data_IF_822142862298
#
_entry.id   IF_822142862298
#
_cell.length_a   1.000
_cell.length_b   1.000
_cell.length_c   1.000
_cell.angle_alpha   90.00
_cell.angle_beta   90.00
_cell.angle_gamma   90.00
#
_symmetry.space_group_name_H-M   'P 1'
#
loop_
_entity.id
_entity.type
_entity.pdbx_description
1 polymer ?
#
# COMPACT_ATOMS: atom_id res chain seq x y z
N UNK A 1 -11.20 -20.64 -0.24
CA UNK A 1 -11.11 -19.78 0.60
C UNK A 1 -12.62 -19.52 1.74
N UNK A 2 -14.03 -19.37 0.88
CA UNK A 2 -15.03 -18.88 2.01
C UNK A 2 -15.31 -20.57 2.50
N UNK A 3 -14.91 -21.73 1.68
CA UNK A 3 -15.45 -23.25 2.76
C UNK A 3 -14.37 -23.19 3.83
N UNK A 4 -13.14 -23.05 4.16
CA UNK A 4 -12.22 -22.63 4.97
C UNK A 4 -12.42 -21.84 5.95
N UNK A 5 -12.93 -21.06 6.11
CA UNK A 5 -12.98 -20.11 6.93
C UNK A 5 -14.60 -20.28 7.93
N UNK A 6 -15.35 -20.78 6.99
CA UNK A 6 -16.48 -21.62 7.75
C UNK A 6 -16.67 -22.25 8.50
N UNK A 7 -15.28 -23.45 8.01
CA UNK A 7 -14.90 -24.43 8.86
C UNK A 7 -14.37 -24.37 10.17
N UNK A 8 -13.25 -23.44 10.08
CA UNK A 8 -12.52 -23.51 11.22
C UNK A 8 -12.62 -22.36 11.83
N UNK A 9 -13.13 -20.91 11.17
CA UNK A 9 -13.71 -19.76 12.25
C UNK A 9 -13.70 -19.99 13.92
N UNK A 10 -14.75 -20.80 13.82
CA UNK A 10 -15.11 -21.04 15.38
C UNK A 10 -14.70 -21.66 16.17
N UNK A 11 -13.55 -22.58 15.54
CA UNK A 11 -12.50 -23.55 16.71
C UNK A 11 -11.34 -22.71 17.36
N UNK A 12 -11.52 -22.72 18.89
CA UNK A 12 -10.16 -22.38 19.21
C UNK A 12 -9.08 -22.53 18.94
N UNK A 13 -8.12 -21.23 18.77
CA UNK A 13 -6.57 -21.67 18.70
C UNK A 13 -5.90 -22.68 19.21
N UNK A 14 -6.07 -23.27 19.95
CA UNK A 14 -5.07 -24.41 20.27
C UNK A 14 -5.83 -25.86 19.69
N UNK A 15 -7.15 -25.70 19.54
CA UNK A 15 -7.53 -26.81 18.55
C UNK A 15 -7.03 -26.81 17.39
N UNK A 16 -7.18 -25.78 16.79
CA UNK A 16 -7.01 -25.50 15.30
C UNK A 16 -5.18 -25.74 15.08
N UNK A 17 -3.98 -25.55 16.12
CA UNK A 17 -3.12 -25.79 15.85
C UNK A 17 -2.79 -27.24 16.08
N UNK A 18 -3.72 -28.23 17.15
CA UNK A 18 -3.33 -29.34 17.39
C UNK A 18 -3.93 -30.21 15.74
N UNK A 19 -4.85 -30.02 15.65
CA UNK A 19 -5.24 -30.29 13.92
C UNK A 19 -3.82 -29.79 12.58
N UNK A 20 -3.56 -28.73 12.78
CA UNK A 20 -2.86 -28.19 11.61
C UNK A 20 -1.46 -29.28 11.76
N UNK A 21 -0.78 -29.60 13.23
CA UNK A 21 0.07 -30.58 13.69
C UNK A 21 0.33 -31.82 13.17
N UNK A 22 -0.89 -32.20 13.15
CA UNK A 22 -1.56 -33.62 12.74
C UNK A 22 -1.19 -33.71 11.14
N UNK A 23 -1.35 -32.99 10.52
CA UNK A 23 -1.36 -32.59 9.17
C UNK A 23 -0.37 -33.25 8.32
N UNK A 24 -0.87 -34.26 7.24
CA UNK A 24 0.22 -34.94 6.35
C UNK A 24 1.20 -33.54 5.56
N UNK A 25 2.85 -33.61 5.24
CA UNK A 25 3.71 -32.83 5.37
C UNK A 25 3.28 -33.01 3.27
N UNK A 26 2.27 -31.69 2.99
CA UNK A 26 1.99 -31.59 1.39
C UNK A 26 2.94 -31.91 0.07
N UNK A 27 4.61 -31.52 0.75
CA UNK A 27 5.09 -31.38 -0.53
C UNK A 27 5.62 -32.94 -0.77
N UNK A 28 6.54 -33.21 -1.81
CA UNK A 28 7.35 -34.07 -2.36
C UNK A 28 8.55 -34.74 -1.17
N UNK A 29 8.17 -35.66 -0.79
CA UNK A 29 9.23 -36.31 0.26
C UNK A 29 8.96 -37.33 1.32
N UNK A 30 9.12 -37.45 2.18
CA UNK A 30 8.46 -38.26 3.70
C UNK A 30 7.33 -37.90 3.63
N UNK A 31 6.40 -38.74 4.12
CA UNK A 31 5.34 -38.56 4.35
C UNK A 31 4.66 -38.45 5.55
N UNK A 32 5.42 -37.36 6.84
CA UNK A 32 5.60 -37.24 8.24
C UNK A 32 4.39 -35.87 8.98
N UNK A 33 4.15 -36.21 9.67
CA UNK A 33 3.11 -34.76 10.53
C UNK A 33 3.96 -33.71 10.13
N UNK A 34 3.28 -32.64 10.48
CA UNK A 34 3.92 -31.04 9.73
C UNK A 34 5.00 -30.99 11.44
N UNK A 35 4.20 -31.73 12.74
CA UNK A 35 5.02 -31.33 14.10
C UNK A 35 6.25 -31.90 14.23
N UNK A 36 6.20 -32.78 13.16
CA UNK A 36 7.76 -33.65 13.50
C UNK A 36 9.03 -33.12 11.79
N UNK A 37 8.93 -32.26 11.37
CA UNK A 37 9.56 -31.38 10.97
C UNK A 37 10.27 -30.68 11.72
N UNK A 38 11.56 -30.06 11.30
CA UNK A 38 12.61 -29.19 11.62
C UNK A 38 12.04 -27.79 11.55
N UNK A 39 12.46 -27.14 12.44
CA UNK A 39 12.56 -25.46 12.08
C UNK A 39 13.13 -25.26 10.83
N UNK A 40 12.39 -23.57 10.55
CA UNK A 40 13.28 -23.56 8.91
C UNK A 40 13.49 -25.00 7.51
N UNK A 41 12.29 -25.84 7.71
CA UNK A 41 11.61 -26.47 6.55
C UNK A 41 10.81 -25.51 5.78
N UNK A 42 10.70 -25.41 4.61
CA UNK A 42 9.91 -24.43 3.94
C UNK A 42 8.53 -24.15 4.47
N UNK A 43 7.56 -25.61 4.96
CA UNK A 43 6.51 -25.06 5.43
C UNK A 43 6.70 -24.42 6.92
N UNK A 44 7.48 -24.10 7.34
CA UNK A 44 7.69 -23.49 8.88
C UNK A 44 9.28 -22.31 8.81
N UNK A 45 9.49 -21.89 7.17
CA UNK A 45 10.00 -20.85 7.70
C UNK A 45 9.49 -19.43 7.43
N UNK A 46 10.07 -19.23 8.75
CA UNK A 46 8.89 -17.88 9.10
C UNK A 46 9.42 -17.00 7.80
N UNK A 47 8.21 -15.90 8.14
CA UNK A 47 8.05 -14.96 6.58
C UNK A 47 9.71 -13.95 7.47
N UNK A 48 10.30 -13.90 5.98
CA UNK A 48 11.43 -12.63 6.62
C UNK A 48 11.21 -11.68 5.51
N UNK A 49 10.92 -10.38 5.90
CA UNK A 49 10.77 -9.46 4.99
C UNK A 49 12.12 -9.50 4.11
N UNK A 50 12.21 -9.81 3.07
CA UNK A 50 13.22 -9.27 2.13
C UNK A 50 13.39 -8.12 2.17
N UNK A 51 14.19 -7.26 2.92
CA UNK A 51 15.14 -5.81 3.17
C UNK A 51 13.71 -5.02 3.41
N UNK A 52 13.90 -4.10 4.55
CA UNK A 52 13.28 -3.03 4.04
C UNK A 52 13.52 -2.11 2.79
N UNK A 53 12.00 -2.20 2.44
CA UNK A 53 12.25 -2.12 1.07
C UNK A 53 12.83 -0.36 1.31
N UNK A 54 13.90 -0.82 -0.45
CA UNK A 54 14.30 0.88 -0.10
C UNK A 54 13.65 1.78 -1.21
N UNK A 55 12.84 1.97 -0.92
CA UNK A 55 11.56 3.24 -1.35
C UNK A 55 12.10 4.43 -1.11
N UNK A 56 11.72 5.29 -3.09
CA UNK A 56 12.43 6.59 -2.86
C UNK A 56 10.86 7.62 -2.70
N UNK A 57 11.17 8.80 -1.98
CA UNK A 57 10.38 9.51 -1.75
C UNK A 57 9.21 9.68 -2.65
N UNK A 58 9.15 9.64 -3.63
CA UNK A 58 8.04 9.79 -4.59
C UNK A 58 6.98 8.36 -4.62
N UNK A 59 7.33 7.27 -4.49
CA UNK A 59 6.88 5.62 -4.39
C UNK A 59 6.37 5.85 -3.18
N UNK A 60 7.40 6.47 -2.27
CA UNK A 60 6.61 6.40 -0.78
C UNK A 60 5.34 7.17 -0.19
N UNK A 61 5.52 8.36 -1.51
CA UNK A 61 4.08 9.44 -1.16
C UNK A 61 2.62 8.72 -1.84
N UNK A 62 3.22 8.05 -3.33
CA UNK A 62 2.49 6.99 -3.94
C UNK A 62 1.61 5.82 -3.00
N UNK A 63 2.49 5.19 -2.35
CA UNK A 63 1.67 4.27 -1.46
C UNK A 63 1.06 4.27 -0.52
N UNK A 64 1.51 5.88 0.17
CA UNK A 64 0.54 6.51 1.20
C UNK A 64 -0.77 6.48 1.10
N UNK A 65 -1.00 6.92 -0.58
CA UNK A 65 -1.91 7.55 -1.02
C UNK A 65 -2.69 6.73 -1.35
N UNK A 66 -2.18 5.08 -2.12
CA UNK A 66 -2.83 4.08 -2.48
C UNK A 66 -3.59 3.04 -1.54
N UNK A 67 -2.72 3.36 -0.49
CA UNK A 67 -3.14 2.56 0.96
C UNK A 67 -3.70 2.85 2.34
N UNK A 68 -4.14 4.28 1.53
CA UNK A 68 -5.48 4.91 3.06
C UNK A 68 -6.64 4.81 2.43
N UNK A 69 -7.17 3.95 3.66
CA UNK A 69 -8.45 3.37 3.91
C UNK A 69 -9.80 4.53 3.35
N UNK A 70 -9.02 5.66 3.56
CA UNK A 70 -10.29 6.65 3.39
C UNK A 70 -10.33 7.44 2.03
N UNK A 71 -9.26 6.47 0.92
CA UNK A 71 -8.78 8.00 0.02
C UNK A 71 -10.72 6.41 -1.31
N UNK A 72 -11.11 7.43 -2.08
CA UNK A 72 -12.25 6.68 -2.43
C UNK A 72 -11.86 6.85 -3.69
N UNK A 73 -11.01 7.60 -4.04
CA UNK A 73 -11.02 8.10 -5.93
C UNK A 73 -9.85 8.48 -5.86
N UNK A 74 -8.30 7.66 -7.10
CA UNK A 74 -7.90 8.64 -7.02
C UNK A 74 -7.58 8.44 -8.80
N UNK A 75 -7.22 9.83 -9.26
CA UNK A 75 -6.67 10.30 -10.64
C UNK A 75 -5.69 10.56 -11.06
N UNK A 76 -4.95 9.82 -12.16
CA UNK A 76 -3.53 10.19 -12.43
C UNK A 76 -3.71 11.47 -13.84
N UNK A 77 -3.24 12.68 -13.52
CA UNK A 77 -2.93 13.74 -14.22
C UNK A 77 -2.11 14.35 -14.70
N UNK A 78 -1.54 14.90 -15.52
CA UNK A 78 -0.13 15.54 -16.39
C UNK A 78 -0.57 17.55 -16.07
N UNK A 79 0.43 17.40 -15.30
CA UNK A 79 0.33 19.07 -14.99
C UNK A 79 1.73 20.02 -15.15
N UNK A 80 1.98 21.08 -16.08
CA UNK A 80 3.63 21.52 -16.38
C UNK A 80 4.84 20.12 -16.95
N UNK A 81 4.38 18.93 -17.52
CA UNK A 81 5.11 17.82 -17.74
C UNK A 81 5.22 17.15 -16.26
N UNK A 82 4.58 17.21 -15.40
CA UNK A 82 5.00 16.03 -14.34
C UNK A 82 3.05 15.77 -13.67
N UNK A 83 3.47 13.91 -13.32
CA UNK A 83 1.92 13.57 -13.15
C UNK A 83 2.12 14.33 -12.04
N UNK A 84 0.70 14.20 -11.73
CA UNK A 84 0.00 14.67 -10.38
C UNK A 84 -0.90 13.52 -10.22
N UNK A 85 -1.55 13.23 -8.52
CA UNK A 85 -2.45 12.16 -8.27
C UNK A 85 -3.49 13.29 -7.64
N UNK A 86 -4.68 12.94 -8.59
CA UNK A 86 -5.80 14.04 -8.15
C UNK A 86 -6.86 12.58 -7.25
N UNK A 87 -6.95 13.08 -5.72
CA UNK A 87 -7.56 12.18 -4.66
C UNK A 87 -8.48 13.03 -4.28
N UNK A 88 -9.69 12.08 -3.73
CA UNK A 88 -10.74 12.53 -3.40
C UNK A 88 -11.13 11.24 -2.28
N UNK A 89 -11.09 11.60 -0.86
CA UNK A 89 -11.21 10.98 0.52
C UNK A 89 -12.82 11.40 0.63
N UNK A 90 -12.82 9.83 1.40
CA UNK A 90 -14.62 9.87 1.64
C UNK A 90 -14.90 10.61 2.56
N UNK A 91 -16.28 11.52 2.23
CA UNK A 91 -17.18 12.46 2.91
C UNK A 91 -16.61 13.54 2.53
N UNK A 92 -15.61 13.96 1.78
CA UNK A 92 -14.75 15.35 1.43
C UNK A 92 -15.58 15.62 -0.01
N UNK A 93 -15.93 16.67 0.22
CA UNK A 93 -16.59 17.13 -1.36
C UNK A 93 -15.90 17.55 -1.84
N UNK A 94 -14.42 17.87 -1.94
CA UNK A 94 -13.60 18.35 -2.68
C UNK A 94 -12.41 17.38 -3.06
N UNK A 95 -11.38 18.08 -4.05
CA UNK A 95 -10.00 16.95 -4.72
C UNK A 95 -8.80 17.75 -3.74
N UNK A 96 -7.91 16.91 -3.20
CA UNK A 96 -7.06 17.01 -3.45
C UNK A 96 -5.83 16.93 -4.06
N UNK A 97 -4.83 17.33 -4.66
CA UNK A 97 -3.47 17.07 -5.65
C UNK A 97 -1.65 16.76 -4.50
N UNK A 98 -1.43 15.46 -5.32
CA UNK A 98 -0.56 15.25 -4.78
C UNK A 98 0.50 15.42 -5.65
N UNK A 99 1.76 16.13 -5.90
CA UNK A 99 2.59 15.70 -6.89
C UNK A 99 3.64 15.01 -6.49
N UNK A 100 4.24 14.00 -6.57
CA UNK A 100 4.99 12.66 -6.75
C UNK A 100 6.58 12.93 -6.79
N UNK A 101 6.66 13.31 -7.84
CA UNK A 101 7.88 14.31 -8.04
C UNK A 101 8.52 15.66 -7.67
N UNK A 102 7.14 16.00 -6.35
CA UNK A 102 7.60 17.22 -5.41
C UNK A 102 6.88 16.50 -3.92
N UNK A 103 7.12 16.00 -3.51
CA UNK A 103 6.40 15.60 -2.30
C UNK A 103 5.67 16.42 -1.42
N UNK A 104 6.50 17.74 -1.48
CA UNK A 104 6.51 18.72 -0.63
C UNK A 104 5.09 19.76 -0.88
N UNK A 105 4.73 19.60 -2.22
CA UNK A 105 3.90 20.27 -2.93
C UNK A 105 2.29 19.77 -3.15
N UNK A 106 1.42 20.15 -2.07
CA UNK A 106 0.07 19.76 -2.16
C UNK A 106 -0.98 20.95 -2.28
N UNK A 107 -1.72 20.65 -3.17
CA UNK A 107 -2.75 21.50 -3.39
C UNK A 107 -4.27 21.14 -2.97
N UNK A 108 -5.04 21.75 -3.12
CA UNK A 108 -6.64 21.33 -2.86
C UNK A 108 -7.76 22.54 -3.90
N UNK A 109 -8.83 21.42 -4.11
CA UNK A 109 -9.63 22.86 -4.65
C UNK A 109 -11.38 21.72 -4.60
N UNK A 110 -12.66 22.61 -4.87
CA UNK A 110 -13.44 22.28 -4.38
C UNK A 110 -13.92 20.97 -5.80
N UNK A 111 -13.78 21.73 -6.99
CA UNK A 111 -13.44 20.67 -8.26
C UNK A 111 -12.34 20.18 -9.00
N UNK A 112 -12.27 19.47 -9.62
CA UNK A 112 -10.95 18.59 -10.38
C UNK A 112 -10.18 19.97 -11.05
N UNK A 113 -11.32 20.67 -11.74
CA UNK A 113 -10.87 22.27 -12.78
C UNK A 113 -9.93 22.61 -11.79
N UNK A 114 -10.46 22.95 -10.74
CA UNK A 114 -9.94 24.13 -9.76
C UNK A 114 -8.51 23.53 -8.90
N UNK A 115 -8.70 22.66 -8.80
CA UNK A 115 -7.71 21.79 -8.26
C UNK A 115 -6.49 21.25 -9.06
N UNK A 116 -6.57 21.54 -10.15
CA UNK A 116 -5.20 21.16 -11.30
C UNK A 116 -4.76 22.59 -11.56
N UNK A 117 -5.99 23.81 -11.64
CA UNK A 117 -5.34 25.03 -12.06
C UNK A 117 -4.49 25.51 -10.38
N UNK A 118 -4.96 25.06 -9.00
CA UNK A 118 -4.11 25.31 -8.26
C UNK A 118 -3.10 24.70 -7.76
N UNK A 119 -2.99 23.40 -8.53
CA UNK A 119 -1.72 22.89 -8.78
C UNK A 119 -0.90 23.10 -9.52
N UNK A 120 -0.86 23.39 -10.70
CA UNK A 120 -0.22 24.74 -11.72
C UNK A 120 0.63 25.41 -11.10
N UNK A 121 -0.51 26.61 -10.33
CA UNK A 121 0.02 27.62 -9.88
C UNK A 121 1.42 27.18 -8.73
N UNK A 122 1.01 26.28 -7.82
CA UNK A 122 1.76 26.01 -6.70
C UNK A 122 3.41 24.91 -7.17
N UNK A 123 2.86 24.53 -8.09
CA UNK A 123 4.25 23.65 -9.10
C UNK A 123 4.76 24.94 -9.80
N UNK A 124 4.22 25.78 -9.82
CA UNK A 124 5.32 26.84 -11.27
C UNK A 124 5.51 27.95 -9.99
N UNK A 125 5.43 27.73 -8.75
CA UNK A 125 5.85 28.80 -7.06
C UNK A 125 7.10 28.21 -6.81
N UNK A 126 6.95 26.78 -6.73
CA UNK A 126 7.95 26.02 -6.22
C UNK A 126 9.26 25.94 -6.88
N UNK A 127 8.80 25.68 -8.33
CA UNK A 127 10.42 25.89 -9.04
C UNK A 127 11.02 27.33 -9.22
N UNK A 128 10.01 28.22 -8.93
CA UNK A 128 10.99 29.60 -9.00
C UNK A 128 11.47 29.86 -8.08
N UNK A 129 10.78 29.15 -6.74
CA UNK A 129 11.27 29.17 -5.03
C UNK A 129 12.70 28.32 -5.14
N UNK A 130 12.74 27.37 -5.83
CA UNK A 130 14.01 26.56 -5.75
C UNK A 130 14.93 27.21 -6.66
N UNK A 131 14.75 27.88 -7.94
CA UNK A 131 15.88 28.63 -8.68
C UNK A 131 16.42 29.72 -7.44
N UNK A 132 15.43 30.56 -6.54
CA UNK A 132 15.89 31.29 -5.98
C UNK A 132 16.75 31.16 -5.20
N UNK A 133 16.38 30.38 -4.44
CA UNK A 133 17.36 29.60 -3.15
C UNK A 133 19.12 29.40 -3.57
N UNK A 134 19.10 29.73 -4.88
CA UNK A 134 21.08 29.20 -4.70
C UNK A 134 22.01 30.68 -4.66
#
# INVERSE_FOLDING_TARGET
MKEIVTKYADLKLKNLLEFVHQLPRPLKGKKVAIRELADGTVLLVPYKPDKLLDINEEEFLKLRIYLDPDVEEVLEKKVLDREVLLVRYRNESGYCVFVPSLPKCMTQGENQDEALENAEEAISLFLETMATAT
#
